data_IF_758357061260
#
_entry.id   IF_758357061260
#
_cell.length_a   1.000
_cell.length_b   1.000
_cell.length_c   1.000
_cell.angle_alpha   90.00
_cell.angle_beta   90.00
_cell.angle_gamma   90.00
#
_symmetry.space_group_name_H-M   'P 1'
#
loop_
_entity.id
_entity.type
_entity.pdbx_description
1 polymer ?
#
# COMPACT_ATOMS: atom_id res chain seq x y z
N UNK A 1 36.84 3.61 4.68
CA UNK A 1 35.85 3.80 5.87
C UNK A 1 34.60 2.44 5.87
N UNK A 2 35.58 0.95 6.07
CA UNK A 2 35.27 0.50 7.42
C UNK A 2 33.83 0.09 7.44
N UNK A 3 33.61 -1.34 7.14
CA UNK A 3 32.43 -2.45 7.23
C UNK A 3 32.46 -2.45 8.93
N UNK A 4 32.51 -1.83 9.49
CA UNK A 4 31.74 -1.51 11.44
C UNK A 4 30.49 -1.64 11.63
N UNK A 5 29.93 -0.55 10.24
CA UNK A 5 28.03 -0.19 11.02
C UNK A 5 27.81 -1.47 10.34
N UNK A 6 28.34 -2.57 9.19
CA UNK A 6 28.23 -3.78 8.59
C UNK A 6 28.19 -4.81 9.67
N UNK A 7 28.83 -4.85 10.89
CA UNK A 7 28.99 -5.42 11.72
C UNK A 7 28.09 -5.72 13.04
N UNK A 8 27.55 -4.41 12.91
CA UNK A 8 26.92 -4.26 14.30
C UNK A 8 25.64 -4.90 14.65
N UNK A 9 25.29 -5.79 15.75
CA UNK A 9 24.41 -6.33 16.23
C UNK A 9 22.95 -5.68 16.04
N UNK A 10 23.29 -4.31 16.52
CA UNK A 10 22.15 -3.64 15.75
C UNK A 10 21.99 -2.68 15.05
N UNK A 11 22.31 -2.79 13.41
CA UNK A 11 23.23 -1.93 12.66
C UNK A 11 21.71 -0.89 11.89
N UNK A 12 20.32 -1.27 12.13
CA UNK A 12 19.46 -0.65 12.25
C UNK A 12 19.24 0.68 12.94
N UNK A 13 19.32 -0.13 13.94
CA UNK A 13 19.52 1.63 15.17
C UNK A 13 20.56 2.45 14.93
N UNK A 14 21.78 2.23 14.82
CA UNK A 14 23.08 2.89 14.48
C UNK A 14 22.75 3.55 12.96
N UNK A 15 22.48 3.04 12.48
CA UNK A 15 22.16 3.86 11.04
C UNK A 15 20.71 4.79 11.16
N UNK A 16 19.64 4.36 11.60
CA UNK A 16 19.20 5.74 12.48
C UNK A 16 19.94 6.77 13.78
N UNK A 17 20.65 6.46 14.11
CA UNK A 17 20.97 7.48 14.78
C UNK A 17 22.25 8.68 14.14
N UNK A 18 22.63 7.64 13.29
CA UNK A 18 23.69 8.89 12.17
C UNK A 18 22.67 9.40 11.41
N UNK A 19 21.36 9.21 10.68
CA UNK A 19 20.52 9.55 9.69
C UNK A 19 19.68 10.65 10.47
N UNK A 20 19.48 10.59 12.26
CA UNK A 20 19.38 11.85 12.45
C UNK A 20 20.27 13.06 12.98
N UNK A 21 21.30 12.58 13.51
CA UNK A 21 22.55 13.53 13.74
C UNK A 21 22.76 13.96 12.66
N UNK A 22 22.85 13.34 11.16
CA UNK A 22 22.87 14.07 9.86
C UNK A 22 21.72 14.91 9.35
N UNK A 23 20.81 14.77 10.09
CA UNK A 23 19.16 15.31 10.23
C UNK A 23 19.42 16.90 10.87
N UNK A 24 20.02 16.88 12.08
CA UNK A 24 19.78 17.96 13.01
C UNK A 24 20.27 19.31 12.00
N UNK A 25 19.57 20.40 12.44
CA UNK A 25 19.37 21.73 12.27
C UNK A 25 21.00 22.45 12.17
N UNK A 26 21.62 21.92 13.15
CA UNK A 26 22.73 22.53 13.79
C UNK A 26 23.64 22.28 12.36
N UNK A 27 23.96 20.46 12.41
CA UNK A 27 24.91 19.98 11.73
C UNK A 27 24.52 20.58 10.26
N UNK A 28 23.19 20.26 9.61
CA UNK A 28 23.03 20.95 8.37
C UNK A 28 23.59 22.45 7.54
N UNK A 29 24.20 22.79 8.56
CA UNK A 29 24.23 24.49 8.30
C UNK A 29 25.68 24.36 7.49
N UNK A 30 26.11 23.35 7.72
CA UNK A 30 27.68 22.70 7.04
C UNK A 30 27.90 22.13 5.60
N UNK A 31 27.81 23.28 4.93
CA UNK A 31 28.36 21.93 3.10
C UNK A 31 28.93 20.89 3.51
N UNK A 32 29.97 20.69 3.85
CA UNK A 32 30.28 19.52 4.07
C UNK A 32 30.02 18.23 4.47
N UNK A 33 28.84 18.24 5.64
CA UNK A 33 28.38 17.53 6.29
C UNK A 33 26.87 17.28 5.44
N UNK A 34 26.77 17.98 4.45
CA UNK A 34 25.58 18.17 3.36
C UNK A 34 25.76 17.14 2.34
N UNK A 35 26.67 16.50 2.06
CA UNK A 35 27.56 15.59 1.41
C UNK A 35 27.28 14.73 1.64
N UNK A 36 28.07 14.06 3.22
CA UNK A 36 28.24 13.44 3.68
C UNK A 36 27.01 12.93 4.02
N UNK A 37 25.71 13.43 4.77
CA UNK A 37 24.61 13.51 4.70
C UNK A 37 23.94 12.75 3.29
N UNK A 38 23.81 13.55 1.69
CA UNK A 38 23.33 12.58 0.81
C UNK A 38 23.67 11.47 0.72
N UNK A 39 25.11 11.61 0.89
CA UNK A 39 26.03 10.24 0.60
C UNK A 39 24.92 8.77 1.58
N UNK A 40 25.44 9.50 2.70
CA UNK A 40 24.39 8.40 3.90
C UNK A 40 23.37 7.94 3.37
N UNK A 41 22.06 8.83 3.52
CA UNK A 41 21.28 8.43 3.53
C UNK A 41 20.63 7.49 1.63
N UNK A 42 21.15 8.14 0.97
CA UNK A 42 21.14 6.84 -0.34
C UNK A 42 21.94 5.32 -0.32
N UNK A 43 23.21 5.59 0.75
CA UNK A 43 23.61 4.55 1.15
C UNK A 43 22.60 3.32 2.18
N UNK A 44 22.11 4.12 3.07
CA UNK A 44 21.13 3.32 4.03
C UNK A 44 20.18 3.13 3.63
N UNK A 45 19.30 3.69 2.47
CA UNK A 45 17.96 3.99 2.63
C UNK A 45 16.75 2.82 2.51
N UNK A 46 17.60 1.67 2.63
CA UNK A 46 16.45 0.73 2.84
C UNK A 46 16.53 0.57 4.25
N UNK A 47 17.58 0.55 4.71
CA UNK A 47 17.87 0.15 6.20
C UNK A 47 17.01 1.18 7.24
N UNK A 48 16.96 2.43 6.63
CA UNK A 48 16.61 3.28 7.20
C UNK A 48 14.59 2.79 7.19
N UNK A 49 14.39 2.48 5.66
CA UNK A 49 12.87 2.31 6.23
C UNK A 49 12.30 1.28 6.26
N UNK A 50 13.21 0.21 6.44
CA UNK A 50 13.16 -1.00 7.33
C UNK A 50 12.64 -0.60 8.61
N UNK A 51 13.82 0.17 9.38
CA UNK A 51 14.09 0.12 10.94
C UNK A 51 12.52 1.06 10.88
N UNK A 52 11.85 2.08 10.19
CA UNK A 52 10.53 2.51 10.36
C UNK A 52 9.95 1.70 10.17
N UNK A 53 9.44 0.68 9.93
CA UNK A 53 8.59 -0.44 9.79
C UNK A 53 8.05 0.25 8.70
N UNK A 54 8.43 1.02 7.43
CA UNK A 54 8.20 1.38 6.40
C UNK A 54 8.31 0.65 5.24
N UNK A 55 7.40 -0.03 4.52
CA UNK A 55 7.47 -1.15 3.06
C UNK A 55 8.14 -0.19 2.18
N UNK A 56 9.56 -0.66 1.71
CA UNK A 56 10.08 -0.06 0.72
C UNK A 56 9.70 -0.57 -0.11
N UNK A 57 9.13 -1.63 -0.48
CA UNK A 57 8.49 -1.94 -1.56
C UNK A 57 7.45 -0.88 -2.08
N UNK A 58 6.94 -0.51 -1.18
CA UNK A 58 5.29 0.64 -1.39
C UNK A 58 6.04 1.48 -2.35
N UNK A 59 7.29 2.18 -2.28
CA UNK A 59 8.14 3.22 -2.51
C UNK A 59 9.03 2.97 -4.17
N UNK A 60 9.22 1.87 -4.60
CA UNK A 60 10.12 1.63 -5.78
C UNK A 60 8.95 1.18 -6.91
N UNK A 61 7.46 1.17 -6.78
CA UNK A 61 6.94 0.82 -8.14
C UNK A 61 5.92 1.79 -8.53
N UNK A 62 6.53 2.27 -9.62
CA UNK A 62 5.59 2.70 -10.34
C UNK A 62 4.22 2.40 -10.52
N UNK A 63 3.23 3.17 -9.52
CA UNK A 63 1.34 2.75 -9.83
C UNK A 63 0.88 2.62 -10.90
N UNK A 64 0.32 1.76 -11.62
CA UNK A 64 -0.59 1.59 -12.88
C UNK A 64 -1.61 2.83 -12.55
N UNK A 65 -1.46 3.33 -13.37
CA UNK A 65 -2.83 4.96 -13.42
C UNK A 65 -3.98 4.06 -13.91
N UNK A 66 -4.78 4.36 -13.06
CA UNK A 66 -6.30 3.83 -13.60
C UNK A 66 -7.45 4.98 -13.95
N UNK A 67 -7.61 4.68 -15.09
CA UNK A 67 -8.71 5.78 -15.84
C UNK A 67 -9.92 6.19 -14.97
N UNK A 68 -10.09 5.37 -14.68
CA UNK A 68 -11.82 5.21 -13.98
C UNK A 68 -11.65 4.00 -12.73
N UNK A 69 -11.21 4.41 -11.48
CA UNK A 69 -11.31 3.74 -10.59
C UNK A 69 -12.23 3.55 -10.05
N UNK A 70 -13.26 3.74 -9.81
CA UNK A 70 -14.97 3.17 -9.87
C UNK A 70 -15.16 2.13 -10.09
N UNK A 71 -15.44 1.90 -11.59
CA UNK A 71 -15.60 0.54 -12.59
C UNK A 71 -14.60 -0.46 -12.54
N UNK A 72 -13.09 0.24 -12.27
CA UNK A 72 -12.13 -0.78 -11.44
C UNK A 72 -12.66 -1.78 -10.78
N UNK A 73 -12.69 -0.82 -9.50
CA UNK A 73 -12.97 -1.76 -8.04
C UNK A 73 -14.53 -2.05 -8.42
N UNK A 74 -15.14 -1.80 -9.00
CA UNK A 74 -16.12 -2.64 -9.04
C UNK A 74 -16.15 -4.19 -9.84
N UNK A 75 -15.13 -3.76 -11.05
CA UNK A 75 -14.72 -5.18 -11.61
C UNK A 75 -13.94 -6.00 -10.66
N UNK A 76 -13.11 -5.41 -9.94
CA UNK A 76 -12.30 -6.75 -8.76
C UNK A 76 -13.14 -7.22 -7.81
N UNK A 77 -14.14 -6.23 -7.60
CA UNK A 77 -15.61 -7.05 -6.48
C UNK A 77 -15.96 -7.87 -7.18
N UNK A 78 -15.98 -7.74 -8.48
CA UNK A 78 -17.27 -8.70 -9.02
C UNK A 78 -16.12 -10.16 -9.33
N UNK A 79 -14.44 -9.94 -9.64
CA UNK A 79 -13.79 -11.39 -9.45
C UNK A 79 -13.78 -11.81 -8.30
N UNK A 80 -13.77 -11.09 -7.32
CA UNK A 80 -13.71 -11.44 -5.75
C UNK A 80 -14.94 -12.33 -5.64
N UNK A 81 -16.27 -12.34 -6.00
CA UNK A 81 -17.33 -13.27 -6.00
C UNK A 81 -17.83 -14.06 -6.35
N UNK A 82 -16.86 -13.42 -7.86
CA UNK A 82 -16.63 -15.07 -8.67
C UNK A 82 -16.10 -16.30 -8.46
N UNK A 83 -14.75 -15.96 -7.29
CA UNK A 83 -14.18 -16.51 -6.70
C UNK A 83 -12.57 -16.83 -7.81
N UNK A 84 -12.99 -15.80 -8.87
CA UNK A 84 -11.64 -15.55 -10.15
C UNK A 84 -10.32 -15.21 -8.99
N UNK A 85 -10.26 -14.44 -8.10
CA UNK A 85 -9.46 -14.02 -7.31
C UNK A 85 -9.43 -14.30 -6.11
N UNK A 86 -9.10 -14.45 -5.10
CA UNK A 86 -9.03 -15.14 -3.67
C UNK A 86 -8.77 -13.90 -2.12
N UNK A 87 -9.01 -13.90 -1.49
CA UNK A 87 -8.41 -12.76 -0.92
C UNK A 87 -10.23 -12.61 -0.17
N UNK A 88 -9.10 -11.75 1.28
CA UNK A 88 -10.74 -10.64 2.06
C UNK A 88 -10.30 -9.17 0.86
N UNK A 89 -11.31 -8.40 1.43
CA UNK A 89 -11.70 -6.79 0.72
C UNK A 89 -10.52 -6.37 1.14
N UNK A 90 -10.07 -6.58 2.60
CA UNK A 90 -9.06 -5.51 3.21
C UNK A 90 -7.55 -5.72 2.78
N UNK A 91 -7.24 -7.58 2.24
CA UNK A 91 -6.06 -7.94 1.52
C UNK A 91 -6.39 -7.34 0.32
N UNK A 92 -7.47 -7.31 -0.42
CA UNK A 92 -7.57 -7.06 -1.86
C UNK A 92 -7.03 -5.25 -1.66
N UNK A 93 -7.65 -4.46 -0.95
CA UNK A 93 -7.53 -2.83 -0.98
C UNK A 93 -6.04 -2.75 -1.11
N UNK A 94 -5.39 -3.28 0.22
CA UNK A 94 -3.97 -3.30 0.62
C UNK A 94 -3.78 -3.46 -1.18
N UNK A 95 -3.73 -4.35 -1.72
CA UNK A 95 -3.00 -4.75 -3.10
C UNK A 95 -3.17 -3.60 -4.18
N UNK A 96 -4.45 -3.11 -4.18
CA UNK A 96 -4.82 -2.16 -5.13
C UNK A 96 -4.57 -0.42 -4.54
N UNK A 97 -3.72 -0.50 -3.17
CA UNK A 97 -2.96 0.57 -3.07
C UNK A 97 -1.61 0.65 -3.50
N UNK A 98 -1.22 -0.93 -3.46
CA UNK A 98 0.10 -0.56 -3.42
C UNK A 98 0.33 -0.93 -5.09
N UNK A 99 -0.22 -1.66 -5.80
CA UNK A 99 -0.09 -1.72 -7.36
C UNK A 99 -0.52 -0.25 -8.32
N UNK A 100 -1.71 0.15 -7.96
CA UNK A 100 -2.58 0.95 -8.70
C UNK A 100 -2.78 2.07 -8.32
N UNK A 101 -2.62 3.49 -8.87
CA UNK A 101 -2.66 4.54 -8.74
C UNK A 101 -4.22 4.90 -9.00
N UNK A 102 -5.23 4.54 -7.46
CA UNK A 102 -6.80 4.95 -7.66
C UNK A 102 -6.90 6.38 -7.53
N UNK A 103 -5.78 6.91 -6.53
CA UNK A 103 -6.40 7.98 -5.87
C UNK A 103 -6.92 8.03 -4.74
N UNK A 104 -7.61 6.85 -4.34
CA UNK A 104 -8.52 6.77 -2.96
C UNK A 104 -7.69 5.94 -1.60
N UNK A 105 -8.16 6.51 -0.83
CA UNK A 105 -7.46 5.98 0.18
C UNK A 105 -8.07 4.39 0.36
N UNK A 106 -7.06 3.53 0.71
CA UNK A 106 -7.38 1.89 1.27
C UNK A 106 -8.66 1.94 1.76
N UNK A 107 -9.17 2.56 2.92
CA UNK A 107 -10.34 2.52 3.47
C UNK A 107 -11.49 2.74 2.47
N UNK A 108 -11.61 3.95 1.87
CA UNK A 108 -12.55 3.84 0.46
C UNK A 108 -12.36 2.51 -0.11
N UNK A 109 -11.35 2.24 -0.83
CA UNK A 109 -11.28 0.90 -1.44
C UNK A 109 -12.18 -0.08 -1.26
N UNK A 110 -11.54 -0.32 0.31
CA UNK A 110 -12.25 -1.41 0.90
C UNK A 110 -13.78 -1.30 0.78
N UNK A 111 -14.53 -0.23 1.69
CA UNK A 111 -15.32 -0.16 1.21
C UNK A 111 -16.29 -0.22 0.26
N UNK A 112 -15.92 0.52 -0.96
CA UNK A 112 -16.19 0.08 -2.68
C UNK A 112 -16.26 -1.33 -3.08
N UNK A 113 -15.41 -2.23 -2.62
CA UNK A 113 -15.48 -3.33 -2.33
C UNK A 113 -16.55 -4.28 -1.67
N UNK A 114 -17.00 -3.94 -0.54
CA UNK A 114 -17.81 -4.23 -0.17
C UNK A 114 -19.23 -3.96 -0.38
N UNK A 115 -19.59 -2.55 -0.58
CA UNK A 115 -20.77 -2.04 -1.41
C UNK A 115 -20.89 -2.73 -2.46
N UNK A 116 -20.29 -3.12 -3.33
CA UNK A 116 -20.70 -3.63 -4.79
C UNK A 116 -21.06 -4.77 -4.59
N UNK A 117 -20.56 -5.87 -3.36
CA UNK A 117 -21.21 -7.25 -3.04
C UNK A 117 -22.61 -6.79 -2.52
N UNK A 118 -22.67 -6.19 -1.85
CA UNK A 118 -24.11 -5.89 -1.08
C UNK A 118 -25.16 -5.56 -2.32
N UNK A 119 -24.95 -4.70 -2.98
CA UNK A 119 -25.82 -4.47 -4.12
C UNK A 119 -26.68 -5.55 -5.21
N UNK A 120 -25.36 -6.71 -5.49
CA UNK A 120 -25.16 -7.97 -6.05
C UNK A 120 -26.24 -8.67 -5.13
N UNK A 121 -26.08 -8.69 -3.98
CA UNK A 121 -26.77 -9.80 -3.29
C UNK A 121 -28.17 -9.04 -3.39
N UNK A 122 -28.63 -8.14 -3.20
CA UNK A 122 -29.96 -6.94 -3.03
C UNK A 122 -30.63 -7.89 -4.11
N UNK A 123 -30.03 -7.49 -5.70
CA UNK A 123 -30.30 -7.74 -7.08
C UNK A 123 -30.95 -9.00 -6.86
N UNK A 124 -29.79 -10.18 -6.62
CA UNK A 124 -30.00 -11.66 -6.65
C UNK A 124 -31.10 -12.48 -5.69
N UNK A 125 -31.27 -11.89 -4.45
CA UNK A 125 -32.57 -11.85 -3.66
C UNK A 125 -33.86 -11.91 -4.43
N UNK A 126 -33.88 -10.56 -5.44
CA UNK A 126 -35.01 -9.97 -5.71
C UNK A 126 -35.74 -10.58 -7.07
N UNK A 127 -34.60 -11.25 -8.00
CA UNK A 127 -34.83 -11.73 -9.02
C UNK A 127 -35.35 -13.38 -8.36
N UNK A 128 -35.16 -13.81 -7.21
CA UNK A 128 -35.43 -14.98 -6.72
C UNK A 128 -36.45 -14.87 -6.41
N UNK A 129 -37.08 -13.66 -5.56
CA UNK A 129 -38.00 -13.79 -5.13
C UNK A 129 -39.48 -13.58 -6.31
N UNK A 130 -38.81 -12.91 -7.24
CA UNK A 130 -39.50 -12.90 -8.51
C UNK A 130 -39.96 -13.84 -8.81
N UNK A 131 -39.00 -14.76 -9.55
CA UNK A 131 -39.43 -16.06 -9.72
C UNK A 131 -40.39 -17.04 -8.70
N UNK A 132 -39.99 -16.64 -7.58
CA UNK A 132 -40.98 -17.88 -6.69
C UNK A 132 -42.60 -17.27 -6.98
N UNK A 133 -42.51 -16.16 -7.25
CA UNK A 133 -44.11 -15.55 -7.41
C UNK A 133 -44.66 -16.20 -8.39
N UNK A 134 -43.40 -15.95 -9.34
CA UNK A 134 -44.35 -16.50 -11.18
C UNK A 134 -44.27 -17.90 -11.22
N UNK A 135 -44.08 -19.02 -9.88
CA UNK A 135 -43.96 -20.44 -10.03
C UNK A 135 -45.17 -20.93 -8.89
N UNK A 136 -45.97 -20.27 -8.71
CA UNK A 136 -46.92 -19.93 -7.16
C UNK A 136 -47.88 -19.72 -8.44
N UNK A 137 -48.22 -19.18 -9.57
CA UNK A 137 -49.18 -18.66 -10.65
C UNK A 137 -49.47 -20.01 -11.75
#
# INVERSE_FOLDING_TARGET
MSNWLETQPDKGRYVMLLAWLLGEPAIKQHTTWEVLRKRFNKHHRDDILEYCEIDACRLLIERIVVNDPDLFIAYISAMLRCKIIDGTYEKTADRIDLVFRTGREISTICNHLSEADDVYFDICEAVRETKKKYKKN
#
